data_IF_487732894471
#
_entry.id   IF_487732894471
#
_cell.length_a   1.000
_cell.length_b   1.000
_cell.length_c   1.000
_cell.angle_alpha   90.00
_cell.angle_beta   90.00
_cell.angle_gamma   90.00
#
_symmetry.space_group_name_H-M   'P 1'
#
loop_
_entity.id
_entity.type
_entity.pdbx_description
1 polymer ?
#
# COMPACT_ATOMS: atom_id res chain seq x y z
N UNK A 1 -33.91 -34.02 -13.17
CA UNK A 1 -32.87 -33.62 -12.11
C UNK A 1 -32.11 -32.73 -13.08
N UNK A 2 -32.22 -31.98 -12.27
CA UNK A 2 -31.54 -30.35 -12.99
C UNK A 2 -29.63 -30.43 -12.27
N UNK A 3 -28.60 -30.29 -12.95
CA UNK A 3 -27.37 -30.66 -12.54
C UNK A 3 -26.92 -29.27 -12.52
N UNK A 4 -26.32 -28.63 -11.09
CA UNK A 4 -26.38 -27.48 -11.21
C UNK A 4 -24.51 -27.88 -11.69
N UNK A 5 -24.21 -26.95 -12.97
CA UNK A 5 -22.78 -26.20 -13.17
C UNK A 5 -22.12 -26.00 -11.87
N UNK A 6 -20.91 -26.96 -11.17
CA UNK A 6 -20.39 -26.58 -10.49
C UNK A 6 -19.44 -25.12 -11.06
N UNK A 7 -19.44 -24.19 -11.11
CA UNK A 7 -18.65 -22.83 -11.50
C UNK A 7 -17.41 -23.16 -11.07
N UNK A 8 -16.56 -23.57 -11.83
CA UNK A 8 -15.20 -23.36 -11.09
C UNK A 8 -14.60 -21.88 -10.90
N UNK A 9 -14.05 -21.49 -9.78
CA UNK A 9 -13.93 -19.79 -9.87
C UNK A 9 -12.72 -19.90 -10.96
N UNK A 10 -13.24 -19.16 -11.71
CA UNK A 10 -12.25 -18.66 -12.64
C UNK A 10 -11.41 -17.73 -12.12
N UNK A 11 -9.87 -17.94 -12.25
CA UNK A 11 -9.19 -16.62 -12.14
C UNK A 11 -9.80 -15.34 -12.50
N UNK A 12 -9.89 -14.19 -11.37
CA UNK A 12 -10.21 -12.78 -11.83
C UNK A 12 -9.26 -11.98 -12.78
N UNK A 13 -9.64 -11.66 -13.80
CA UNK A 13 -8.52 -11.40 -14.42
C UNK A 13 -8.36 -9.27 -14.69
N UNK A 14 -7.20 -9.01 -13.83
CA UNK A 14 -7.31 -7.62 -13.49
C UNK A 14 -6.16 -7.38 -14.86
N UNK A 15 -6.82 -5.91 -15.01
CA UNK A 15 -5.89 -4.57 -15.93
C UNK A 15 -5.44 -3.58 -15.07
N UNK A 16 -4.27 -3.70 -14.51
CA UNK A 16 -3.90 -2.72 -13.27
C UNK A 16 -2.76 -1.94 -13.77
N UNK A 17 -2.81 -0.38 -13.61
CA UNK A 17 -2.09 0.48 -13.55
C UNK A 17 -0.81 0.54 -13.07
N UNK A 18 0.38 -0.63 -14.07
CA UNK A 18 1.97 -0.13 -13.56
C UNK A 18 2.36 0.83 -13.86
N UNK A 19 2.36 1.93 -14.90
CA UNK A 19 2.78 3.39 -15.12
C UNK A 19 1.67 4.09 -15.53
N UNK A 20 1.61 5.16 -14.55
CA UNK A 20 0.89 6.22 -15.59
C UNK A 20 1.19 7.70 -15.02
N UNK A 21 1.53 8.50 -15.78
CA UNK A 21 1.74 9.73 -15.96
C UNK A 21 0.81 10.71 -16.02
N UNK A 22 -0.51 10.59 -16.18
CA UNK A 22 -1.75 11.22 -16.51
C UNK A 22 -2.93 10.80 -15.65
N UNK A 23 -2.17 10.52 -14.50
CA UNK A 23 -3.76 10.81 -13.24
C UNK A 23 -3.17 10.39 -11.80
N UNK A 24 -3.59 10.98 -11.22
CA UNK A 24 -2.84 11.53 -9.48
C UNK A 24 -3.47 9.83 -8.93
N UNK A 25 -4.45 9.42 -8.97
CA UNK A 25 -4.53 7.93 -8.46
C UNK A 25 -5.55 7.16 -9.06
N UNK A 26 -4.89 5.92 -9.98
CA UNK A 26 -5.00 5.52 -10.78
C UNK A 26 -5.50 4.06 -10.51
N UNK A 27 -6.76 3.76 -10.44
CA UNK A 27 -7.22 2.72 -10.24
C UNK A 27 -7.30 1.35 -11.57
N UNK A 28 -7.37 0.06 -10.77
CA UNK A 28 -7.47 -1.15 -11.86
C UNK A 28 -8.95 -1.46 -12.55
N UNK A 29 -8.67 -1.97 -13.58
CA UNK A 29 -10.30 -3.07 -13.71
C UNK A 29 -10.19 -4.04 -13.69
N UNK A 30 -11.39 -4.89 -13.89
CA UNK A 30 -11.62 -6.10 -13.72
C UNK A 30 -12.00 -6.66 -15.29
N UNK A 31 -12.09 -7.73 -15.74
CA UNK A 31 -12.18 -8.14 -16.97
C UNK A 31 -12.81 -9.77 -16.94
N UNK A 32 -13.60 -9.89 -18.23
CA UNK A 32 -13.47 -11.70 -18.78
C UNK A 32 -13.57 -11.49 -20.12
N UNK A 33 -13.07 -12.80 -20.79
CA UNK A 33 -13.24 -13.36 -21.90
C UNK A 33 -14.31 -13.97 -22.43
N UNK A 34 -15.70 -13.24 -22.49
CA UNK A 34 -16.82 -14.14 -23.32
C UNK A 34 -16.92 -13.97 -24.24
N UNK A 35 -17.15 -15.39 -24.97
CA UNK A 35 -17.83 -14.96 -26.68
C UNK A 35 -16.57 -14.91 -27.26
N UNK A 36 -15.29 -14.87 -26.85
CA UNK A 36 -13.98 -13.54 -27.73
C UNK A 36 -14.03 -12.25 -27.47
N UNK A 37 -15.18 -11.77 -27.22
CA UNK A 37 -15.20 -9.71 -26.34
C UNK A 37 -14.85 -10.08 -24.99
N UNK A 38 -14.02 -8.53 -24.77
CA UNK A 38 -13.97 -8.73 -23.49
C UNK A 38 -14.98 -7.52 -22.77
N UNK A 39 -15.48 -8.14 -21.54
CA UNK A 39 -16.44 -7.76 -20.74
C UNK A 39 -15.92 -6.73 -19.77
N UNK A 40 -15.77 -5.81 -19.08
CA UNK A 40 -15.14 -4.92 -18.42
C UNK A 40 -16.07 -5.12 -17.00
N UNK A 41 -15.54 -5.30 -15.98
CA UNK A 41 -16.24 -5.44 -14.53
C UNK A 41 -16.57 -3.76 -14.33
N UNK A 42 -17.95 -3.96 -14.06
CA UNK A 42 -18.77 -2.72 -13.32
C UNK A 42 -17.59 -1.53 -12.27
N UNK A 43 -17.34 -2.32 -11.33
CA UNK A 43 -16.54 -1.56 -10.17
C UNK A 43 -14.77 -1.65 -10.28
N UNK A 44 -14.17 -0.46 -10.31
CA UNK A 44 -12.67 -0.35 -10.12
C UNK A 44 -12.45 -1.40 -9.06
N UNK A 45 -10.97 -1.86 -9.59
CA UNK A 45 -10.23 -2.50 -8.55
C UNK A 45 -9.33 -1.04 -7.70
N UNK A 46 -9.43 -1.87 -6.68
CA UNK A 46 -9.21 -0.51 -5.94
C UNK A 46 -7.86 -1.09 -4.68
N UNK A 47 -7.64 -2.45 -5.05
CA UNK A 47 -6.47 -3.50 -4.48
C UNK A 47 -5.06 -2.24 -4.71
N UNK A 48 -4.23 -2.53 -3.91
CA UNK A 48 -3.05 -2.12 -4.55
C UNK A 48 -2.22 -2.85 -5.50
N UNK A 49 -2.43 -2.10 -6.37
CA UNK A 49 -1.59 -2.57 -7.82
C UNK A 49 0.19 -3.60 -7.21
N UNK A 50 1.04 -3.05 -6.51
CA UNK A 50 2.51 -3.16 -5.99
C UNK A 50 2.00 -4.39 -5.32
N UNK A 51 0.61 -4.29 -4.45
CA UNK A 51 0.62 -5.85 -3.64
C UNK A 51 0.15 -7.08 -4.35
N UNK A 52 -0.64 -6.69 -5.30
CA UNK A 52 -1.37 -7.66 -6.21
C UNK A 52 0.13 -8.41 -6.97
N UNK A 53 0.73 -7.04 -7.59
CA UNK A 53 1.98 -7.73 -8.38
C UNK A 53 2.91 -8.14 -7.96
N UNK A 54 3.08 -7.99 -6.21
CA UNK A 54 4.23 -8.64 -5.53
C UNK A 54 4.01 -9.76 -4.49
N UNK A 55 3.13 -10.19 -4.57
CA UNK A 55 2.48 -11.67 -5.00
C UNK A 55 2.89 -12.71 -6.12
N UNK A 56 3.20 -11.68 -7.22
CA UNK A 56 3.75 -12.98 -8.41
C UNK A 56 4.93 -13.92 -8.61
N UNK A 57 5.24 -14.73 -8.62
CA UNK A 57 6.41 -15.76 -8.17
C UNK A 57 7.78 -15.66 -9.03
N UNK A 58 7.49 -14.47 -10.38
CA UNK A 58 8.82 -14.07 -11.02
C UNK A 58 9.37 -12.81 -11.00
N UNK A 59 9.03 -11.97 -10.18
CA UNK A 59 9.67 -10.53 -10.25
C UNK A 59 10.91 -10.39 -9.11
N UNK A 60 11.40 -9.14 -10.08
CA UNK A 60 12.59 -8.99 -9.68
C UNK A 60 12.83 -8.43 -7.95
N UNK A 61 14.24 -8.87 -7.67
CA UNK A 61 14.15 -8.13 -6.01
C UNK A 61 13.99 -6.90 -5.33
N UNK A 62 13.86 -5.92 -6.16
CA UNK A 62 13.50 -4.50 -5.86
C UNK A 62 12.10 -4.31 -5.16
N UNK A 63 10.81 -5.07 -5.87
CA UNK A 63 9.50 -4.63 -5.32
C UNK A 63 8.77 -5.39 -4.66
N UNK A 64 9.53 -6.90 -3.93
CA UNK A 64 9.59 -7.12 -3.05
C UNK A 64 9.92 -6.82 -1.69
N UNK A 65 10.93 -5.88 -1.53
CA UNK A 65 11.45 -5.01 -0.89
C UNK A 65 10.66 -3.43 -1.00
N UNK A 66 10.11 -3.18 -1.72
CA UNK A 66 9.61 -1.98 -1.55
C UNK A 66 7.95 -2.58 -0.55
N UNK A 67 7.58 -3.87 -0.86
CA UNK A 67 6.36 -4.15 0.01
C UNK A 67 6.50 -4.79 1.35
N UNK A 68 7.71 -5.26 1.69
CA UNK A 68 8.31 -5.75 2.95
C UNK A 68 7.90 -4.19 3.80
N UNK A 69 8.88 -2.98 3.47
CA UNK A 69 8.83 -1.89 4.11
C UNK A 69 7.34 -1.49 4.09
N UNK A 70 6.83 -1.16 3.10
CA UNK A 70 5.42 -1.05 3.39
C UNK A 70 4.17 -1.85 4.40
N UNK A 71 4.87 -2.87 4.57
CA UNK A 71 3.95 -3.83 5.78
C UNK A 71 4.71 -4.00 6.76
N UNK A 72 6.04 -3.27 7.03
CA UNK A 72 6.80 -3.24 8.57
C UNK A 72 6.01 -2.05 8.72
N UNK A 73 6.01 -0.34 7.90
CA UNK A 73 5.11 0.65 8.39
C UNK A 73 3.83 0.22 8.66
N UNK A 74 2.88 -0.34 7.92
CA UNK A 74 1.61 -0.93 8.33
C UNK A 74 2.04 -1.66 10.00
N UNK A 75 2.31 -2.27 10.14
CA UNK A 75 2.56 -3.50 11.47
C UNK A 75 2.97 -2.47 12.52
N UNK A 76 4.09 -1.41 12.36
CA UNK A 76 4.49 -0.55 13.39
C UNK A 76 3.72 0.72 13.59
N UNK A 77 3.02 1.26 13.08
CA UNK A 77 2.20 2.72 13.00
C UNK A 77 0.53 2.57 12.96
N UNK A 78 -0.01 1.32 12.30
CA UNK A 78 -1.86 1.31 11.67
C UNK A 78 -2.01 0.93 13.64
N UNK A 79 -2.98 1.69 13.80
CA UNK A 79 -3.89 1.41 15.04
C UNK A 79 -3.02 1.89 16.06
N UNK A 80 -1.50 1.92 15.93
CA UNK A 80 -0.49 2.35 17.37
C UNK A 80 -0.02 3.85 17.62
N UNK A 81 0.71 4.00 18.90
CA UNK A 81 0.92 5.75 18.99
C UNK A 81 2.29 6.11 18.16
N UNK A 82 2.44 7.25 17.87
CA UNK A 82 3.29 8.05 17.25
C UNK A 82 4.49 7.27 18.20
N UNK A 83 5.78 7.01 16.49
CA UNK A 83 7.21 6.14 16.83
C UNK A 83 7.70 7.20 16.75
N UNK A 84 8.78 7.66 17.35
CA UNK A 84 10.74 8.21 17.30
C UNK A 84 11.09 7.79 15.89
N UNK A 85 11.06 8.38 14.80
CA UNK A 85 11.58 8.24 13.54
C UNK A 85 12.80 7.55 13.39
N UNK A 86 13.42 7.96 14.54
CA UNK A 86 14.87 6.95 15.01
C UNK A 86 15.18 5.58 14.90
N UNK A 87 13.56 5.42 16.29
CA UNK A 87 13.39 3.62 16.70
C UNK A 87 13.27 2.98 15.79
N UNK A 88 12.44 3.48 14.56
CA UNK A 88 11.69 3.43 13.26
C UNK A 88 12.79 2.85 12.16
N UNK A 89 13.51 3.50 11.92
CA UNK A 89 14.93 3.60 11.50
C UNK A 89 15.53 2.49 12.10
N UNK A 90 16.18 1.98 13.26
CA UNK A 90 16.57 1.22 13.84
C UNK A 90 15.68 -0.07 13.83
N UNK A 91 14.55 -0.39 13.55
CA UNK A 91 13.79 -1.69 13.97
C UNK A 91 13.80 -2.16 12.27
N UNK A 92 13.61 -1.10 10.93
CA UNK A 92 13.88 -1.29 9.86
C UNK A 92 15.11 -2.11 9.42
N UNK A 93 16.21 -1.21 9.51
CA UNK A 93 17.63 -1.60 9.82
C UNK A 93 17.63 -3.65 10.40
N UNK A 94 17.08 -3.65 11.53
CA UNK A 94 17.11 -5.05 12.05
C UNK A 94 15.78 -6.09 11.45
N UNK A 95 15.14 -5.40 10.59
CA UNK A 95 14.72 -6.74 9.48
C UNK A 95 14.93 -6.28 8.35
N UNK A 96 16.16 -5.91 7.62
CA UNK A 96 16.97 -5.51 6.50
C UNK A 96 16.26 -4.57 5.65
N UNK A 97 15.70 -3.52 5.89
CA UNK A 97 14.94 -2.70 5.05
C UNK A 97 15.71 -1.28 5.23
N UNK A 98 16.28 -1.44 4.28
CA UNK A 98 17.03 -0.28 3.43
C UNK A 98 16.40 1.51 4.03
N UNK A 99 16.83 2.24 4.34
CA UNK A 99 16.15 3.54 4.29
C UNK A 99 15.44 4.29 3.56
N UNK A 100 16.54 4.05 2.33
CA UNK A 100 15.58 4.36 1.00
C UNK A 100 14.13 4.52 0.43
N UNK A 101 14.18 2.80 0.58
CA UNK A 101 12.99 2.00 0.37
C UNK A 101 11.86 2.47 2.24
N UNK A 102 12.33 2.70 3.01
CA UNK A 102 11.43 3.37 4.44
C UNK A 102 10.57 4.79 3.86
N UNK A 103 11.76 5.19 3.44
CA UNK A 103 11.30 6.87 3.01
C UNK A 103 10.55 6.94 1.79
N UNK A 104 10.26 5.49 0.70
CA UNK A 104 9.47 5.58 -0.59
C UNK A 104 8.30 4.96 0.29
N UNK A 105 8.39 4.21 0.83
CA UNK A 105 7.10 2.79 1.73
C UNK A 105 6.70 4.26 2.28
N UNK A 106 6.97 4.70 2.64
CA UNK A 106 6.59 5.95 3.70
C UNK A 106 5.80 7.48 3.04
N UNK A 107 5.95 7.92 1.76
CA UNK A 107 5.71 8.78 0.26
C UNK A 107 4.39 8.07 0.48
N UNK A 108 4.36 6.51 -0.34
CA UNK A 108 3.21 5.99 -0.84
C UNK A 108 2.19 5.68 0.16
N UNK A 109 2.55 5.83 1.56
CA UNK A 109 1.39 5.58 3.13
C UNK A 109 1.35 6.37 3.31
N UNK A 110 1.34 7.39 2.85
CA UNK A 110 1.20 9.37 3.16
C UNK A 110 1.33 9.37 4.97
N UNK A 111 2.58 8.62 5.26
CA UNK A 111 2.59 8.65 6.78
C UNK A 111 3.09 10.36 7.18
N UNK A 112 2.48 10.47 8.17
CA UNK A 112 2.24 11.92 9.14
C UNK A 112 3.74 11.80 9.60
N UNK A 113 4.34 13.03 9.43
CA UNK A 113 5.54 13.41 10.73
C UNK A 113 5.30 14.66 11.28
N UNK A 114 6.12 14.32 12.11
CA UNK A 114 5.99 15.93 12.92
C UNK A 114 7.42 15.36 14.05
N UNK A 115 7.60 17.68 14.69
CA UNK A 115 8.40 17.15 15.46
C UNK A 115 7.80 17.03 16.78
N UNK A 116 7.98 16.70 17.94
CA UNK A 116 7.66 16.19 19.17
C UNK A 116 7.67 17.38 19.89
N UNK A 117 8.55 18.35 20.03
CA UNK A 117 9.39 19.51 20.43
C UNK A 117 9.73 20.57 20.06
N UNK A 118 10.30 21.75 20.08
CA UNK A 118 11.08 22.50 19.28
C UNK A 118 12.54 22.29 18.95
N UNK A 119 12.84 21.60 19.82
CA UNK A 119 13.88 20.80 20.18
C UNK A 119 14.11 18.98 20.07
N UNK A 120 12.52 18.71 20.03
CA UNK A 120 12.21 17.05 20.24
C UNK A 120 12.64 16.60 19.03
N UNK A 121 12.39 14.86 18.97
CA UNK A 121 12.72 14.35 18.04
C UNK A 121 11.70 14.42 16.80
N UNK A 122 11.75 13.52 15.79
CA UNK A 122 11.00 13.48 14.76
C UNK A 122 10.12 12.30 15.06
N UNK A 123 8.96 12.29 14.96
CA UNK A 123 7.63 11.60 15.13
C UNK A 123 7.25 11.13 13.77
N UNK A 124 6.69 10.08 13.39
CA UNK A 124 5.87 9.29 12.58
C UNK A 124 4.52 8.83 13.28
N UNK A 125 3.28 9.07 12.38
CA UNK A 125 2.01 8.46 12.93
C UNK A 125 1.39 8.09 11.87
N UNK A 126 0.56 6.90 11.67
CA UNK A 126 -0.51 6.53 11.01
C UNK A 126 -1.63 7.62 10.47
N UNK A 127 -1.58 7.78 8.94
CA UNK A 127 -2.61 8.81 8.31
C UNK A 127 -3.89 8.84 9.67
N UNK A 128 -3.87 10.45 10.08
CA UNK A 128 -5.68 10.21 10.42
C UNK A 128 -5.55 9.95 11.87
N UNK A 129 -4.88 9.51 12.42
CA UNK A 129 -4.51 9.03 14.11
C UNK A 129 -3.80 10.79 14.51
N UNK A 130 -3.21 11.14 14.15
CA UNK A 130 -2.69 12.26 14.60
C UNK A 130 -3.57 13.67 14.07
N UNK A 131 -4.93 13.53 14.73
CA UNK A 131 -6.26 14.41 14.54
C UNK A 131 -5.94 15.19 15.56
N UNK A 132 -5.46 15.50 16.58
CA UNK A 132 -5.49 15.62 17.80
C UNK A 132 -4.55 17.07 18.52
N UNK A 133 -4.02 17.89 17.17
CA UNK A 133 -3.30 19.42 17.89
C UNK A 133 -3.74 20.03 16.83
N UNK A 134 -4.66 20.33 15.65
CA UNK A 134 -5.11 21.08 14.47
C UNK A 134 -5.93 21.77 14.96
N UNK A 135 -6.36 22.25 16.09
CA UNK A 135 -7.95 22.71 16.58
C UNK A 135 -7.44 24.08 17.93
N UNK A 136 -6.57 24.74 17.57
CA UNK A 136 -6.35 25.88 18.67
C UNK A 136 -4.77 26.45 17.84
N UNK A 137 -5.19 27.44 16.71
CA UNK A 137 -5.22 28.80 17.36
C UNK A 137 -5.84 29.67 15.90
N UNK A 138 -6.59 30.32 16.12
CA UNK A 138 -7.29 31.80 15.56
C UNK A 138 -8.88 31.87 15.61
#
# INVERSE_FOLDING_TARGET
MFNPIQSQPCPRRLFLPVKNNYAIDPTGLSFDIVGGAIEWGLLPVTDDTDEILSNRRDKPAGSKKLHDAKQFLREQLEGKEPMDSEEIFRRAREHQIGESRLREAKQDLAIDTYKSSFNGKWVWSWPGENTLDRVSIY
#
